data_IF_776905459790
#
_entry.id   IF_776905459790
#
_cell.length_a   1.000
_cell.length_b   1.000
_cell.length_c   1.000
_cell.angle_alpha   90.00
_cell.angle_beta   90.00
_cell.angle_gamma   90.00
#
_symmetry.space_group_name_H-M   'P 1'
#
loop_
_entity.id
_entity.type
_entity.pdbx_description
1 polymer ?
#
# COMPACT_ATOMS: atom_id res chain seq x y z
N UNK A 1 15.89 -3.94 19.27
CA UNK A 1 16.78 -4.51 17.89
C UNK A 1 16.27 -4.40 16.63
N UNK A 2 17.08 -4.76 15.50
CA UNK A 2 16.53 -4.22 13.92
C UNK A 2 15.62 -5.62 14.11
N UNK A 3 15.88 -6.58 14.30
CA UNK A 3 14.69 -8.08 14.48
C UNK A 3 13.49 -7.94 14.98
N UNK A 4 13.45 -7.29 15.73
CA UNK A 4 12.09 -6.36 16.86
C UNK A 4 11.28 -5.82 16.07
N UNK A 5 11.97 -4.78 15.20
CA UNK A 5 11.42 -3.56 14.37
C UNK A 5 10.50 -4.23 13.47
N UNK A 6 11.96 -5.13 12.72
CA UNK A 6 11.34 -6.13 12.01
C UNK A 6 9.49 -7.01 11.94
N UNK A 7 9.52 -7.74 13.09
CA UNK A 7 8.40 -8.32 13.72
C UNK A 7 7.02 -7.07 13.73
N UNK A 8 7.54 -6.04 14.73
CA UNK A 8 6.34 -4.91 15.36
C UNK A 8 6.04 -4.32 13.27
N UNK A 9 6.60 -4.37 12.50
CA UNK A 9 6.51 -3.81 11.23
C UNK A 9 5.38 -4.68 10.73
N UNK A 10 5.85 -6.13 10.64
CA UNK A 10 5.00 -7.22 10.43
C UNK A 10 3.87 -7.39 10.56
N UNK A 11 3.47 -6.91 12.27
CA UNK A 11 2.19 -7.42 13.13
C UNK A 11 1.52 -5.86 12.58
N UNK A 12 2.23 -4.59 12.49
CA UNK A 12 1.13 -3.82 11.70
C UNK A 12 0.55 -3.99 10.15
N UNK A 13 1.19 -4.74 9.57
CA UNK A 13 0.74 -5.21 8.20
C UNK A 13 -0.54 -6.24 8.47
N UNK A 14 -0.12 -7.17 8.81
CA UNK A 14 -1.27 -8.27 9.80
C UNK A 14 -2.55 -6.82 10.30
N UNK A 15 -2.19 -6.29 11.64
CA UNK A 15 -3.64 -5.57 11.78
C UNK A 15 -3.98 -4.60 10.88
N UNK A 16 -3.39 -4.17 9.96
CA UNK A 16 -3.70 -3.32 8.85
C UNK A 16 -4.87 -4.35 8.27
N UNK A 17 -4.27 -5.39 7.48
CA UNK A 17 -5.24 -6.17 6.92
C UNK A 17 -6.49 -6.59 7.36
N UNK A 18 -6.28 -7.17 9.02
CA UNK A 18 -7.58 -7.73 9.50
C UNK A 18 -8.54 -6.33 9.60
N UNK A 19 -8.03 -5.10 9.97
CA UNK A 19 -8.86 -3.88 9.67
C UNK A 19 -9.62 -3.63 8.73
N UNK A 20 -9.01 -3.94 7.43
CA UNK A 20 -9.24 -3.29 6.22
C UNK A 20 -10.49 -4.38 6.01
N UNK A 21 -10.61 -5.55 6.38
CA UNK A 21 -11.24 -6.84 6.41
C UNK A 21 -12.48 -6.86 6.94
N UNK A 22 -12.38 -6.02 8.31
CA UNK A 22 -13.95 -5.78 8.86
C UNK A 22 -14.32 -4.66 8.70
N UNK A 23 -13.69 -3.53 7.85
CA UNK A 23 -13.97 -2.10 7.45
C UNK A 23 -15.09 -2.42 5.97
N UNK A 24 -14.82 -3.30 5.64
CA UNK A 24 -15.25 -4.20 4.05
C UNK A 24 -16.54 -4.78 4.67
N UNK A 25 -16.53 -5.72 5.53
CA UNK A 25 -17.53 -6.65 6.05
C UNK A 25 -18.98 -5.85 6.80
N UNK A 26 -18.38 -4.95 7.43
CA UNK A 26 -19.59 -3.93 8.34
C UNK A 26 -20.02 -3.24 7.06
N UNK A 27 -19.31 -2.65 6.40
CA UNK A 27 -19.94 -1.96 4.55
C UNK A 27 -20.75 -2.75 3.80
N UNK A 28 -19.80 -4.04 3.79
CA UNK A 28 -21.32 -4.84 3.40
C UNK A 28 -22.22 -5.24 3.77
N UNK A 29 -22.28 -5.41 5.25
CA UNK A 29 -23.44 -5.40 5.98
C UNK A 29 -24.75 -4.74 5.40
N UNK A 30 -23.86 -3.46 5.91
CA UNK A 30 -25.03 -2.38 5.86
C UNK A 30 -25.55 -2.18 4.70
N UNK A 31 -24.95 -2.27 3.59
CA UNK A 31 -25.11 -2.46 2.14
C UNK A 31 -26.41 -3.57 2.12
N UNK A 32 -25.76 -4.59 1.99
CA UNK A 32 -26.61 -5.87 2.28
C UNK A 32 -27.84 -5.16 2.91
N UNK A 33 -28.57 -5.25 4.08
CA UNK A 33 -29.39 -4.62 5.08
C UNK A 33 -30.41 -3.46 4.15
N UNK A 34 -30.09 -2.49 3.37
CA UNK A 34 -30.59 -1.53 2.58
C UNK A 34 -30.93 -2.07 1.39
N UNK A 35 -30.53 -3.82 0.55
CA UNK A 35 -30.24 -3.50 -0.52
C UNK A 35 -30.35 -5.33 -0.53
N UNK A 36 -31.38 -5.97 -0.05
CA UNK A 36 -31.08 -7.44 0.31
C UNK A 36 -30.95 -8.14 -1.34
N UNK A 37 -31.54 -7.81 -2.35
CA UNK A 37 -31.08 -8.52 -3.69
C UNK A 37 -30.10 -8.44 -3.80
N UNK A 38 -28.69 -7.27 -3.59
CA UNK A 38 -27.68 -7.13 -3.80
C UNK A 38 -26.96 -8.46 -3.13
N UNK A 39 -27.48 -8.75 -1.74
CA UNK A 39 -26.68 -10.00 -0.89
C UNK A 39 -27.11 -11.45 -1.85
N UNK A 40 -28.38 -11.72 -2.45
CA UNK A 40 -28.89 -12.58 -2.83
C UNK A 40 -27.77 -13.32 -4.08
N UNK A 41 -27.59 -11.75 -4.74
CA UNK A 41 -26.69 -11.80 -5.89
C UNK A 41 -25.10 -12.68 -5.37
N UNK A 42 -24.76 -12.04 -4.46
CA UNK A 42 -23.16 -11.84 -3.69
C UNK A 42 -23.10 -13.16 -3.19
N UNK A 43 -24.12 -13.64 -2.64
CA UNK A 43 -24.36 -15.09 -2.30
C UNK A 43 -24.54 -16.32 -3.50
N UNK A 44 -24.88 -15.85 -4.21
CA UNK A 44 -25.27 -16.63 -5.57
C UNK A 44 -24.02 -17.09 -6.13
N UNK A 45 -23.63 -15.88 -6.61
CA UNK A 45 -22.03 -15.17 -7.45
C UNK A 45 -20.62 -16.62 -6.74
N UNK A 46 -20.80 -16.46 -5.33
CA UNK A 46 -19.88 -16.89 -4.09
C UNK A 46 -20.24 -18.71 -4.69
N UNK A 47 -21.67 -19.07 -4.72
CA UNK A 47 -21.71 -20.86 -5.06
C UNK A 47 -21.65 -20.91 -6.36
N UNK A 48 -21.69 -20.37 -6.98
CA UNK A 48 -21.93 -20.75 -8.78
C UNK A 48 -20.54 -21.37 -8.70
N UNK A 49 -19.81 -20.98 -8.54
CA UNK A 49 -18.37 -22.16 -8.87
C UNK A 49 -17.82 -23.42 -8.09
N UNK A 50 -18.44 -23.71 -7.26
CA UNK A 50 -18.79 -24.79 -6.41
C UNK A 50 -19.93 -25.57 -6.58
N UNK A 51 -20.68 -25.32 -6.96
CA UNK A 51 -21.73 -26.07 -7.57
C UNK A 51 -21.47 -26.92 -8.90
N UNK A 52 -21.17 -25.74 -9.45
CA UNK A 52 -20.38 -26.47 -10.87
C UNK A 52 -19.50 -27.35 -11.07
N UNK A 53 -18.58 -27.13 -9.91
CA UNK A 53 -17.65 -28.06 -10.04
C UNK A 53 -17.95 -29.34 -9.23
N UNK A 54 -19.14 -29.58 -8.41
CA UNK A 54 -19.92 -30.36 -7.67
C UNK A 54 -20.66 -31.66 -9.05
N UNK A 55 -21.59 -30.55 -9.63
CA UNK A 55 -21.66 -30.97 -11.14
C UNK A 55 -21.11 -31.69 -12.31
N UNK A 56 -19.58 -30.86 -12.44
CA UNK A 56 -18.49 -31.59 -13.55
C UNK A 56 -18.21 -33.14 -12.89
N UNK A 57 -17.68 -32.69 -11.29
CA UNK A 57 -17.08 -34.04 -11.16
C UNK A 57 -18.29 -35.26 -10.68
N UNK A 58 -19.59 -35.22 -10.60
CA UNK A 58 -21.05 -35.95 -10.86
C UNK A 58 -21.08 -36.14 -11.97
N UNK A 59 -21.11 -35.50 -13.14
CA UNK A 59 -21.40 -35.86 -14.51
C UNK A 59 -20.48 -35.25 -15.41
N UNK A 60 -18.70 -35.72 -15.29
CA UNK A 60 -18.04 -35.27 -16.46
C UNK A 60 -18.73 -35.38 -17.80
N UNK A 61 -19.51 -35.94 -18.35
CA UNK A 61 -20.10 -35.94 -19.64
C UNK A 61 -21.19 -34.70 -20.18
N UNK A 62 -21.55 -34.14 -19.07
CA UNK A 62 -22.23 -32.79 -19.02
C UNK A 62 -21.25 -31.73 -18.50
N UNK A 63 -19.65 -31.70 -18.54
CA UNK A 63 -18.84 -30.72 -18.32
C UNK A 63 -18.66 -29.41 -19.36
N UNK A 64 -19.17 -29.68 -20.50
CA UNK A 64 -18.71 -27.98 -21.18
C UNK A 64 -20.36 -27.51 -21.58
N UNK A 65 -21.23 -28.28 -21.02
CA UNK A 65 -22.41 -26.98 -20.64
C UNK A 65 -22.84 -26.90 -19.72
N UNK A 66 -22.71 -27.34 -18.80
CA UNK A 66 -22.32 -26.48 -17.38
C UNK A 66 -21.43 -25.66 -16.69
N UNK A 67 -20.03 -25.63 -17.82
CA UNK A 67 -19.65 -24.37 -17.62
C UNK A 67 -19.88 -23.52 -18.36
N UNK A 68 -20.13 -23.89 -19.71
CA UNK A 68 -21.18 -22.55 -19.98
C UNK A 68 -22.09 -21.98 -19.43
N UNK A 69 -23.36 -22.82 -19.56
CA UNK A 69 -24.75 -22.08 -18.43
C UNK A 69 -23.86 -21.31 -17.01
N UNK A 70 -22.41 -22.08 -16.51
CA UNK A 70 -21.77 -21.33 -15.17
C UNK A 70 -21.29 -19.87 -15.67
N UNK A 71 -20.77 -19.34 -16.74
CA UNK A 71 -20.63 -18.61 -17.09
C UNK A 71 -21.65 -17.23 -17.86
N UNK A 72 -22.82 -18.16 -17.88
CA UNK A 72 -23.43 -16.81 -18.61
C UNK A 72 -24.15 -16.86 -17.39
N UNK A 73 -24.53 -17.45 -16.18
CA UNK A 73 -25.28 -17.13 -15.06
C UNK A 73 -24.56 -16.29 -14.37
N UNK A 74 -23.18 -16.06 -14.44
CA UNK A 74 -21.85 -15.14 -13.92
C UNK A 74 -22.40 -14.29 -14.00
N UNK A 75 -21.86 -14.15 -15.48
CA UNK A 75 -22.34 -12.49 -16.51
C UNK A 75 -23.69 -11.55 -16.28
N UNK A 76 -24.64 -12.88 -15.94
CA UNK A 76 -26.41 -11.95 -15.97
C UNK A 76 -26.47 -11.75 -14.51
N UNK A 77 -25.68 -12.40 -13.61
CA UNK A 77 -25.32 -11.92 -11.91
C UNK A 77 -24.61 -10.63 -11.80
N UNK A 78 -23.28 -10.58 -12.54
CA UNK A 78 -23.08 -9.14 -12.32
C UNK A 78 -23.24 -8.20 -13.15
N UNK A 79 -24.09 -8.39 -14.59
CA UNK A 79 -24.86 -7.35 -14.87
C UNK A 79 -25.79 -6.63 -14.44
N UNK A 80 -26.94 -7.48 -13.62
CA UNK A 80 -27.54 -7.13 -12.48
C UNK A 80 -27.05 -6.58 -11.61
N UNK A 81 -25.82 -7.18 -11.19
CA UNK A 81 -25.43 -6.26 -10.01
C UNK A 81 -25.01 -4.69 -9.90
N UNK A 82 -24.26 -4.72 -11.52
CA UNK A 82 -23.87 -3.54 -12.11
C UNK A 82 -24.91 -2.61 -12.08
N UNK A 83 -25.94 -2.87 -12.71
CA UNK A 83 -27.39 -2.21 -12.66
C UNK A 83 -28.47 -1.64 -11.05
N UNK A 84 -28.00 -2.54 -10.28
CA UNK A 84 -28.65 -2.64 -9.04
C UNK A 84 -27.60 -1.07 -8.66
N UNK A 85 -26.23 -1.44 -8.70
CA UNK A 85 -25.30 0.11 -7.91
C UNK A 85 -25.55 0.94 -8.84
N UNK A 86 -25.89 0.84 -9.83
CA UNK A 86 -25.79 2.22 -10.50
C UNK A 86 -27.08 2.76 -10.68
N UNK A 87 -27.84 2.23 -10.58
CA UNK A 87 -29.69 3.27 -10.08
C UNK A 87 -29.65 3.49 -8.40
N UNK A 88 -28.51 3.05 -7.76
CA UNK A 88 -28.75 3.61 -6.61
C UNK A 88 -27.60 4.69 -6.08
N UNK A 89 -27.13 5.09 -7.62
CA UNK A 89 -25.76 5.53 -7.24
C UNK A 89 -24.56 5.23 -6.42
N UNK A 90 -24.48 3.86 -6.32
CA UNK A 90 -23.60 3.47 -5.65
C UNK A 90 -22.00 2.66 -6.65
N UNK A 91 -20.87 3.45 -6.17
CA UNK A 91 -19.44 2.40 -6.51
C UNK A 91 -19.52 1.24 -6.41
N UNK A 92 -19.35 0.67 -7.51
CA UNK A 92 -18.57 -0.93 -7.30
C UNK A 92 -17.70 -1.22 -6.56
N UNK A 93 -16.76 -0.26 -6.06
CA UNK A 93 -15.42 -0.22 -5.28
C UNK A 93 -15.90 -0.47 -3.55
N UNK A 94 -17.32 0.12 -3.45
CA UNK A 94 -17.83 -0.36 -2.15
C UNK A 94 -17.82 -1.95 -1.33
N UNK A 95 -17.65 -2.57 -2.36
CA UNK A 95 -17.59 -4.10 -2.16
C UNK A 95 -16.68 -4.50 -2.33
N UNK A 96 -15.30 -3.78 -2.53
CA UNK A 96 -14.09 -4.03 -3.17
C UNK A 96 -13.13 -3.70 -1.68
N UNK A 97 -12.11 -4.50 -1.60
CA UNK A 97 -11.44 -4.25 -0.23
C UNK A 97 -10.06 -3.18 -0.60
N UNK A 98 -9.99 -2.09 0.05
CA UNK A 98 -8.97 -1.09 -0.24
C UNK A 98 -8.14 -1.19 0.16
N UNK A 99 -6.72 -1.26 -0.86
CA UNK A 99 -5.72 -1.45 0.11
C UNK A 99 -4.88 0.23 0.04
N UNK A 100 -4.33 0.46 1.33
CA UNK A 100 -3.10 1.48 1.72
C UNK A 100 -2.16 1.52 0.48
N UNK A 101 -1.52 0.04 0.29
CA UNK A 101 -0.69 0.06 -0.81
C UNK A 101 -0.99 -1.11 -2.24
N UNK A 102 -1.03 -0.75 -3.16
CA UNK A 102 -1.92 -1.30 -4.22
C UNK A 102 -0.78 -2.25 -4.22
N UNK A 103 0.50 -1.92 -4.44
CA UNK A 103 1.45 -2.94 -5.12
C UNK A 103 1.56 -4.00 -4.28
N UNK A 104 1.20 -4.01 -3.10
CA UNK A 104 1.72 -5.61 -2.06
C UNK A 104 0.55 -5.28 -1.82
N UNK A 105 -0.58 -4.83 -2.14
CA UNK A 105 -1.93 -5.49 -1.48
C UNK A 105 -1.80 -5.89 0.13
N UNK A 106 -0.78 -4.50 0.80
CA UNK A 106 -1.16 -4.67 2.74
C UNK A 106 0.07 -5.66 2.81
N UNK A 107 0.65 -6.47 2.21
CA UNK A 107 1.23 -8.24 2.58
C UNK A 107 2.80 -7.37 3.06
N UNK A 108 3.26 -6.27 2.70
CA UNK A 108 4.53 -5.91 2.70
C UNK A 108 5.56 -6.14 1.66
N UNK A 109 4.92 -7.33 1.15
CA UNK A 109 6.30 -8.17 -0.08
C UNK A 109 5.52 -8.09 -1.58
N UNK A 110 6.77 -8.38 -2.18
CA UNK A 110 6.17 -8.79 -4.00
C UNK A 110 7.07 -10.05 -4.11
N UNK A 111 6.68 -11.08 -4.16
CA UNK A 111 7.13 -11.89 -5.04
C UNK A 111 8.73 -12.13 -4.08
N UNK A 112 8.06 -12.38 -2.75
CA UNK A 112 9.13 -12.77 -1.64
C UNK A 112 10.55 -11.10 -1.31
N UNK A 113 10.04 -9.97 -1.88
CA UNK A 113 11.14 -8.93 -2.15
C UNK A 113 10.31 -8.10 -1.24
N UNK A 114 10.70 -7.33 -0.27
CA UNK A 114 10.18 -6.08 0.55
C UNK A 114 9.71 -4.93 -0.39
N UNK A 115 8.58 -4.86 0.08
CA UNK A 115 8.15 -3.64 -0.86
C UNK A 115 8.14 -2.54 -0.60
N UNK A 116 8.40 -1.43 -1.86
CA UNK A 116 8.92 0.50 -1.40
C UNK A 116 8.24 0.31 0.08
N UNK A 117 6.75 0.66 0.23
CA UNK A 117 6.03 0.82 1.28
C UNK A 117 6.90 -0.05 2.79
N UNK A 118 7.36 -1.00 2.88
CA UNK A 118 7.70 -1.71 3.72
C UNK A 118 8.97 -1.30 4.62
N UNK A 119 9.89 -1.30 3.18
CA UNK A 119 11.29 -0.20 3.00
C UNK A 119 11.22 0.94 4.20
N UNK A 120 10.13 1.58 3.23
CA UNK A 120 9.93 2.97 3.64
C UNK A 120 9.65 2.81 5.55
N UNK A 121 8.61 1.98 6.14
CA UNK A 121 8.01 1.79 7.07
C UNK A 121 8.99 1.65 8.29
N UNK A 122 10.01 0.64 7.71
CA UNK A 122 11.81 0.02 8.40
C UNK A 122 12.72 0.96 8.97
N UNK A 123 13.00 1.99 7.62
CA UNK A 123 13.10 3.12 7.60
C UNK A 123 12.63 4.32 8.80
N UNK A 124 11.23 4.75 8.93
CA UNK A 124 10.86 4.85 9.81
C UNK A 124 11.08 5.12 11.35
N UNK A 125 10.87 3.85 11.81
CA UNK A 125 11.50 3.09 12.59
C UNK A 125 12.60 2.88 13.21
N UNK A 126 13.64 2.96 12.43
CA UNK A 126 14.94 2.93 12.42
C UNK A 126 15.37 4.03 12.93
N UNK A 127 14.26 5.52 12.27
CA UNK A 127 15.06 6.68 12.81
C UNK A 127 14.47 7.23 13.79
N UNK A 128 12.87 6.50 14.07
CA UNK A 128 12.49 7.63 15.49
C UNK A 128 13.39 6.56 16.57
N UNK A 129 13.95 5.54 16.48
CA UNK A 129 15.27 5.01 17.88
C UNK A 129 16.11 5.29 17.45
N UNK A 130 16.63 5.83 16.60
CA UNK A 130 17.90 6.06 16.62
C UNK A 130 18.26 8.33 17.20
N UNK A 131 17.08 8.40 17.85
CA UNK A 131 17.24 10.07 18.09
C UNK A 131 17.47 10.92 17.11
N UNK A 132 18.01 10.57 15.87
CA UNK A 132 18.32 11.27 14.74
C UNK A 132 17.37 12.24 14.19
N UNK A 133 15.80 11.91 14.20
CA UNK A 133 14.75 12.63 14.20
C UNK A 133 14.45 13.90 14.79
N UNK A 134 15.46 14.03 16.07
CA UNK A 134 15.44 15.44 16.83
C UNK A 134 16.73 16.02 16.66
N UNK A 135 17.62 15.35 16.29
CA UNK A 135 18.83 16.27 15.53
C UNK A 135 18.91 16.63 14.52
N UNK A 136 18.16 15.78 13.35
CA UNK A 136 17.81 16.65 12.11
C UNK A 136 17.03 17.84 12.04
N UNK A 137 16.05 17.82 13.23
CA UNK A 137 15.07 19.14 13.02
C UNK A 137 16.07 20.40 13.43
N UNK A 138 17.31 20.24 14.08
CA UNK A 138 18.26 21.27 15.05
C UNK A 138 19.20 21.15 13.83
N UNK A 139 20.11 20.46 12.96
CA UNK A 139 20.78 20.41 12.16
C UNK A 139 20.48 20.32 11.29
N UNK A 140 20.44 21.13 10.00
CA UNK A 140 19.80 20.72 8.52
C UNK A 140 20.89 21.77 8.00
N UNK A 141 20.63 21.71 6.85
CA UNK A 141 20.65 22.86 5.59
C UNK A 141 20.16 24.24 6.05
N UNK A 142 18.88 24.41 6.39
CA UNK A 142 18.45 25.42 6.75
C UNK A 142 19.18 26.41 7.73
N UNK A 143 19.85 25.44 8.81
CA UNK A 143 20.28 25.63 10.35
C UNK A 143 21.99 25.99 10.18
N UNK A 144 22.40 25.48 9.14
CA UNK A 144 23.85 25.58 8.55
C UNK A 144 24.83 26.62 8.47
N UNK A 145 25.00 27.15 9.50
CA UNK A 145 26.04 28.39 10.10
C UNK A 145 26.90 28.74 9.58
N UNK A 146 26.64 29.32 8.26
CA UNK A 146 28.20 29.95 7.77
C UNK A 146 28.88 30.67 8.53
N UNK A 147 28.98 31.70 9.54
CA UNK A 147 29.26 32.34 10.05
C UNK A 147 30.66 31.70 10.93
N UNK A 148 30.24 30.41 11.36
CA UNK A 148 30.88 29.70 12.31
C UNK A 148 32.49 29.28 11.63
N UNK A 149 33.12 29.74 10.51
CA UNK A 149 33.31 29.71 9.35
C UNK A 149 34.82 30.56 9.07
N UNK A 150 35.89 30.50 9.27
CA UNK A 150 37.06 31.22 8.96
C UNK A 150 36.82 32.25 7.97
N UNK A 151 37.19 33.42 7.16
CA UNK A 151 37.16 33.68 6.06
C UNK A 151 38.74 34.06 5.68
N UNK A 152 39.79 33.82 6.15
CA UNK A 152 41.37 34.14 6.22
C UNK A 152 41.85 32.63 5.20
N UNK A 153 41.92 33.11 3.68
CA UNK A 153 42.29 32.15 3.17
C UNK A 153 43.47 31.34 3.65
N UNK A 154 43.48 30.13 3.51
CA UNK A 154 44.60 29.33 3.91
C UNK A 154 45.56 28.92 2.82
N UNK A 155 46.77 29.34 2.48
CA UNK A 155 47.77 29.36 1.60
C UNK A 155 47.99 27.92 0.76
N UNK A 156 47.98 27.03 1.86
CA UNK A 156 48.17 25.67 1.31
C UNK A 156 47.00 25.40 0.30
N UNK A 157 45.48 25.40 0.81
CA UNK A 157 44.27 24.99 -0.04
C UNK A 157 43.50 26.11 -0.96
N UNK A 158 44.20 27.46 -0.81
CA UNK A 158 44.21 28.47 -2.08
C UNK A 158 42.47 28.99 -1.95
N UNK A 159 41.77 28.47 -0.77
CA UNK A 159 40.29 29.12 -0.46
C UNK A 159 39.99 29.29 0.88
N UNK A 160 39.49 29.98 1.40
CA UNK A 160 38.90 29.82 2.94
C UNK A 160 38.21 29.00 3.27
N UNK A 161 38.16 28.90 4.86
CA UNK A 161 37.11 27.48 5.64
C UNK A 161 35.67 27.83 4.86
N UNK A 162 35.32 29.33 5.13
CA UNK A 162 34.08 29.37 4.52
C UNK A 162 33.77 29.25 3.33
N UNK A 163 34.28 29.41 2.12
CA UNK A 163 34.12 29.43 1.13
C UNK A 163 34.16 27.57 0.61
N UNK A 164 34.97 26.79 1.15
CA UNK A 164 34.93 25.40 1.02
C UNK A 164 33.54 24.81 1.81
N UNK A 165 33.33 25.55 2.85
CA UNK A 165 31.91 24.76 3.62
C UNK A 165 30.69 25.70 2.86
N UNK A 166 30.82 26.30 2.24
CA UNK A 166 29.61 26.81 0.80
C UNK A 166 29.14 26.25 -0.37
N UNK A 167 30.63 25.86 -0.69
CA UNK A 167 30.60 25.05 -1.93
C UNK A 167 30.10 23.52 -1.43
N UNK A 168 30.74 23.28 -0.27
CA UNK A 168 30.46 21.74 0.13
C UNK A 168 28.57 21.59 0.21
N UNK A 169 28.18 22.69 1.04
CA UNK A 169 26.37 22.65 1.29
C UNK A 169 25.74 22.50 -0.04
N UNK A 170 26.91 23.39 -0.84
CA UNK A 170 25.56 23.31 -2.11
C UNK A 170 25.51 22.21 -2.81
N UNK A 171 26.95 21.11 -2.92
CA UNK A 171 26.96 20.08 -3.36
C UNK A 171 25.49 19.08 -2.91
N UNK A 172 25.82 19.26 -1.03
CA UNK A 172 25.42 18.39 -0.41
C UNK A 172 23.74 18.56 -0.82
N UNK A 173 23.65 19.57 -0.77
CA UNK A 173 21.93 20.13 -1.35
C UNK A 173 21.47 19.65 -2.44
N UNK A 174 22.57 19.92 -3.37
CA UNK A 174 22.33 19.21 -5.11
C UNK A 174 21.82 17.96 -4.83
N UNK A 175 23.18 17.28 -4.02
CA UNK A 175 22.62 16.09 -4.29
C UNK A 175 21.50 15.43 -3.28
N UNK A 176 20.97 15.76 -2.29
CA UNK A 176 19.96 15.82 -1.64
C UNK A 176 18.60 15.69 -2.34
N UNK A 177 18.60 16.73 -3.66
CA UNK A 177 18.00 17.55 -4.71
C UNK A 177 17.56 16.24 -5.65
N UNK A 178 18.84 15.66 -5.98
CA UNK A 178 18.99 14.61 -7.14
C UNK A 178 19.59 13.46 -6.54
N UNK A 179 19.45 12.61 -6.05
CA UNK A 179 20.01 11.37 -4.98
C UNK A 179 20.08 10.46 -6.03
N UNK A 180 19.75 10.65 -7.21
CA UNK A 180 20.71 9.61 -8.68
C UNK A 180 21.43 10.13 -9.45
N UNK A 181 22.13 10.89 -9.14
CA UNK A 181 22.89 11.51 -10.17
C UNK A 181 23.87 10.62 -11.34
#
# INVERSE_FOLDING_TARGET
TKTQIYKEVLREYDALRTRKAAELRERKESLYARFPRLAEIEETLSMVGVSTAKLVLLHPEEREKAMTEMKQKQQDLQDERMALLAKNCLSPSLLKLEYACEKCRDTGYIEGTPCTCMRRRLMDRLYDQSNVRDVIKLENFDTFDLRLFDTEVVPAEGISPKENAQRNLKKAMEFAEHPEG
#
